data_IF_298370755558
#
_entry.id   IF_298370755558
#
_cell.length_a   1.000
_cell.length_b   1.000
_cell.length_c   1.000
_cell.angle_alpha   90.00
_cell.angle_beta   90.00
_cell.angle_gamma   90.00
#
_symmetry.space_group_name_H-M   'P 1'
#
loop_
_entity.id
_entity.type
_entity.pdbx_description
1 polymer ?
#
# COMPACT_ATOMS: atom_id res chain seq x y z
N UNK A 1 -12.18 8.51 -10.29
CA UNK A 1 -12.70 7.01 -10.28
C UNK A 1 -12.97 6.10 -8.56
N UNK A 2 -14.38 6.38 -8.10
CA UNK A 2 -14.67 5.87 -6.88
C UNK A 2 -15.50 4.31 -6.85
N UNK A 3 -15.04 3.52 -6.74
CA UNK A 3 -15.24 1.86 -6.87
C UNK A 3 -16.95 1.62 -5.75
N UNK A 4 -17.94 1.12 -6.71
CA UNK A 4 -19.00 1.01 -6.68
C UNK A 4 -19.43 -0.12 -6.43
N UNK A 5 -20.30 -1.21 -5.21
CA UNK A 5 -20.66 -2.09 -4.94
C UNK A 5 -22.09 -2.19 -4.90
N UNK A 6 -22.95 -3.09 -5.22
CA UNK A 6 -24.40 -3.22 -5.05
C UNK A 6 -24.45 -4.87 -4.23
N UNK A 7 -24.57 -4.83 -3.23
CA UNK A 7 -25.01 -5.82 -3.13
C UNK A 7 -26.43 -6.43 -2.59
N UNK A 8 -27.14 -7.36 -2.89
CA UNK A 8 -28.63 -7.87 -2.67
C UNK A 8 -28.38 -9.08 -3.15
N UNK A 9 -29.72 -9.63 -2.24
CA UNK A 9 -30.11 -10.91 -1.86
C UNK A 9 -31.11 -11.34 -3.22
N UNK A 10 -31.23 -10.21 -3.93
CA UNK A 10 -32.31 -10.33 -5.34
C UNK A 10 -31.28 -10.07 -6.72
N UNK A 11 -31.05 -11.16 -7.62
CA UNK A 11 -30.64 -11.45 -8.65
C UNK A 11 -30.85 -10.78 -9.49
N UNK A 12 -31.73 -10.44 -9.72
CA UNK A 12 -32.76 -9.52 -10.61
C UNK A 12 -31.90 -8.42 -10.84
N UNK A 13 -31.06 -8.16 -9.65
CA UNK A 13 -30.58 -6.42 -9.39
C UNK A 13 -28.94 -6.55 -10.35
N UNK A 14 -28.48 -7.30 -10.43
CA UNK A 14 -27.35 -7.70 -11.20
C UNK A 14 -27.25 -6.95 -12.87
N UNK A 15 -28.16 -6.44 -13.21
CA UNK A 15 -28.21 -6.12 -14.51
C UNK A 15 -28.05 -4.37 -14.43
N UNK A 16 -28.52 -4.16 -13.42
CA UNK A 16 -28.77 -2.47 -12.76
C UNK A 16 -27.07 -2.04 -12.33
N UNK A 17 -26.75 -3.07 -11.50
CA UNK A 17 -24.91 -3.00 -10.98
C UNK A 17 -24.75 -2.84 -12.33
N UNK A 18 -24.64 -3.64 -13.48
CA UNK A 18 -23.67 -3.24 -14.53
C UNK A 18 -24.26 -2.22 -15.59
N UNK A 19 -25.05 -1.46 -15.20
CA UNK A 19 -25.57 0.10 -15.99
C UNK A 19 -24.76 1.14 -14.97
N UNK A 20 -24.96 0.37 -13.57
CA UNK A 20 -23.73 1.76 -12.68
C UNK A 20 -22.74 1.24 -12.78
N UNK A 21 -22.25 0.73 -13.64
CA UNK A 21 -20.42 -0.24 -13.53
C UNK A 21 -20.19 -0.17 -12.20
N UNK A 22 -21.36 -0.81 -11.53
CA UNK A 22 -20.78 -1.20 -9.95
C UNK A 22 -20.37 -3.03 -10.05
N UNK A 23 -19.49 -3.25 -8.86
CA UNK A 23 -19.56 -4.58 -8.86
C UNK A 23 -20.78 -5.38 -8.12
N UNK A 24 -21.20 -6.27 -8.26
CA UNK A 24 -22.36 -7.48 -7.89
C UNK A 24 -22.03 -8.09 -6.87
N UNK A 25 -22.60 -8.12 -5.41
CA UNK A 25 -22.03 -8.99 -4.60
C UNK A 25 -23.64 -10.13 -4.38
N UNK A 26 -23.77 -11.51 -4.64
CA UNK A 26 -24.79 -11.67 -4.22
C UNK A 26 -25.17 -12.25 -2.85
N UNK A 27 -25.55 -12.02 -2.05
CA UNK A 27 -25.97 -12.12 -0.88
C UNK A 27 -25.82 -13.68 -0.32
N UNK A 28 -26.97 -14.22 -1.31
CA UNK A 28 -27.11 -15.92 -1.08
C UNK A 28 -26.17 -16.76 -1.61
N UNK A 29 -25.13 -16.15 -2.45
CA UNK A 29 -24.11 -16.90 -2.86
C UNK A 29 -23.39 -17.73 -1.86
N UNK A 30 -23.15 -19.06 -2.09
CA UNK A 30 -22.85 -20.05 -1.32
C UNK A 30 -20.90 -19.53 -1.02
N UNK A 31 -20.82 -18.95 -1.93
CA UNK A 31 -19.22 -18.48 -1.69
C UNK A 31 -19.18 -16.69 -1.80
N UNK A 32 -19.94 -16.23 -0.79
CA UNK A 32 -20.09 -14.94 -0.52
C UNK A 32 -18.72 -14.09 0.18
N UNK A 33 -17.98 -15.24 1.20
CA UNK A 33 -17.01 -14.85 1.44
C UNK A 33 -15.93 -14.78 0.35
N UNK A 34 -15.61 -15.37 -0.23
CA UNK A 34 -14.86 -15.33 -1.43
C UNK A 34 -15.28 -14.07 -2.53
N UNK A 35 -16.84 -14.29 -2.87
CA UNK A 35 -17.19 -12.98 -3.68
C UNK A 35 -16.85 -11.23 -3.26
N UNK A 36 -16.88 -11.06 -1.85
CA UNK A 36 -16.45 -10.44 -1.49
C UNK A 36 -15.15 -9.90 -1.28
N UNK A 37 -14.21 -11.23 -0.71
CA UNK A 37 -12.47 -10.76 -0.94
C UNK A 37 -11.62 -10.24 -2.58
N UNK A 38 -13.03 -10.78 -3.79
CA UNK A 38 -12.73 -10.79 -4.70
C UNK A 38 -12.92 -9.06 -5.60
N UNK A 39 -14.01 -9.20 -4.58
CA UNK A 39 -14.50 -7.65 -5.16
C UNK A 39 -13.63 -6.71 -4.66
N UNK A 40 -13.09 -6.66 -2.80
CA UNK A 40 -12.13 -5.82 -2.06
C UNK A 40 -10.84 -6.06 -3.04
N UNK A 41 -10.32 -7.11 -3.25
CA UNK A 41 -9.12 -7.44 -4.53
C UNK A 41 -9.29 -6.39 -5.48
N UNK A 42 -9.57 -6.30 -6.18
CA UNK A 42 -10.11 -6.39 -7.96
C UNK A 42 -10.50 -4.49 -7.86
N UNK A 43 -11.09 -4.26 -6.74
CA UNK A 43 -11.84 -2.62 -6.53
C UNK A 43 -11.44 -1.75 -5.89
N UNK A 44 -11.18 -2.32 -4.48
CA UNK A 44 -10.17 -1.28 -4.00
C UNK A 44 -9.04 -1.75 -3.28
N UNK A 45 -8.23 -2.94 -4.14
CA UNK A 45 -6.57 -2.78 -3.96
C UNK A 45 -6.21 -3.29 -2.42
N UNK A 46 -7.06 -4.00 -1.82
CA UNK A 46 -6.76 -4.91 -0.97
C UNK A 46 -5.78 -5.91 -0.95
N UNK A 47 -5.57 -6.99 -0.18
CA UNK A 47 -3.88 -8.10 -0.52
C UNK A 47 -2.92 -7.13 -1.06
N UNK A 48 -2.23 -8.34 -1.69
CA UNK A 48 -0.73 -8.17 -2.02
C UNK A 48 -1.16 -6.95 -3.37
N UNK A 49 0.37 -6.20 -3.64
CA UNK A 49 0.43 -5.35 -4.69
C UNK A 49 0.93 -6.00 -6.06
N UNK A 50 0.40 -6.80 -6.85
CA UNK A 50 0.89 -7.42 -7.97
C UNK A 50 1.44 -6.54 -9.21
N UNK A 51 2.39 -6.27 -9.51
CA UNK A 51 3.48 -5.74 -10.30
C UNK A 51 2.89 -6.77 -12.05
N UNK A 52 2.79 -5.91 -13.09
CA UNK A 52 2.58 -6.71 -14.38
C UNK A 52 3.44 -6.17 -15.31
N UNK A 53 3.65 -6.98 -16.29
CA UNK A 53 4.20 -6.55 -17.58
C UNK A 53 2.52 -5.96 -17.70
N UNK A 54 3.07 -4.88 -18.76
CA UNK A 54 1.88 -4.14 -19.21
C UNK A 54 1.08 -4.57 -20.85
N UNK A 55 1.97 -5.05 -21.26
CA UNK A 55 2.15 -6.12 -22.60
C UNK A 55 0.73 -7.33 -22.30
N UNK A 56 1.84 -8.18 -21.55
CA UNK A 56 1.47 -9.57 -21.40
C UNK A 56 0.41 -9.63 -20.00
N UNK A 57 0.08 -8.66 -19.41
CA UNK A 57 -0.42 -8.95 -17.84
C UNK A 57 0.14 -9.73 -17.07
N UNK A 58 1.75 -10.62 -17.46
CA UNK A 58 1.73 -11.10 -16.26
C UNK A 58 2.46 -10.71 -15.19
N UNK A 59 2.26 -11.82 -13.71
CA UNK A 59 2.76 -11.22 -13.07
C UNK A 59 4.84 -11.03 -12.99
N UNK A 60 4.87 -9.86 -12.60
CA UNK A 60 6.99 -9.87 -12.90
C UNK A 60 7.56 -9.58 -10.83
N UNK A 61 6.30 -9.28 -10.15
CA UNK A 61 6.75 -8.91 -9.13
C UNK A 61 5.46 -8.33 -8.23
N UNK A 62 5.31 -9.43 -6.75
CA UNK A 62 4.83 -8.96 -5.41
C UNK A 62 5.37 -7.93 -4.02
N UNK A 63 4.13 -7.28 -4.03
CA UNK A 63 4.71 -7.10 -2.91
C UNK A 63 3.26 -6.57 -1.39
N UNK A 64 3.56 -7.12 -0.48
CA UNK A 64 2.68 -7.23 0.69
C UNK A 64 2.52 -6.06 1.87
N UNK A 65 3.66 -5.05 2.20
CA UNK A 65 3.67 -4.03 2.47
C UNK A 65 4.66 -2.96 2.20
N UNK A 66 4.58 -1.59 2.64
CA UNK A 66 5.50 -0.65 2.32
C UNK A 66 7.01 -0.70 2.60
N UNK A 67 7.58 -1.75 3.49
CA UNK A 67 8.92 -2.25 3.55
C UNK A 67 9.10 -2.94 2.34
N UNK A 68 8.00 -3.85 2.05
CA UNK A 68 8.74 -4.72 0.32
C UNK A 68 8.53 -4.00 -0.69
N UNK A 69 7.57 -2.51 -0.78
CA UNK A 69 7.22 -1.93 -1.73
C UNK A 69 8.90 -0.89 -1.92
N UNK A 70 9.47 -0.56 -1.08
CA UNK A 70 10.33 0.11 -0.68
C UNK A 70 11.40 -0.45 -1.27
N UNK A 71 12.19 -1.91 -0.87
CA UNK A 71 12.89 -2.41 -1.09
C UNK A 71 13.06 -3.10 -2.65
N UNK A 72 11.89 -2.94 -3.51
CA UNK A 72 11.82 -3.75 -4.69
C UNK A 72 11.75 -2.55 -5.80
N UNK A 73 11.40 -1.05 -5.32
CA UNK A 73 11.15 -0.10 -6.10
C UNK A 73 12.39 0.11 -7.37
N UNK A 74 13.33 -0.50 -7.30
CA UNK A 74 14.69 0.10 -7.80
C UNK A 74 14.53 -1.17 -8.64
N UNK A 75 14.58 -2.42 -8.39
CA UNK A 75 14.38 -4.09 -9.51
C UNK A 75 12.96 -4.17 -10.09
N UNK A 76 11.98 -3.06 -9.88
CA UNK A 76 10.70 -3.15 -10.90
C UNK A 76 11.72 -2.95 -12.07
N UNK A 77 10.68 -3.30 -13.39
CA UNK A 77 10.84 -3.20 -14.84
C UNK A 77 10.33 -1.76 -15.02
N UNK A 78 11.05 -0.52 -15.51
CA UNK A 78 10.72 0.64 -15.78
C UNK A 78 9.14 0.83 -16.44
N UNK A 79 8.72 0.23 -17.23
CA UNK A 79 7.62 -0.48 -18.20
C UNK A 79 6.07 -0.67 -17.23
N UNK A 80 6.68 -1.19 -16.31
CA UNK A 80 5.95 -1.92 -15.49
C UNK A 80 5.85 -0.66 -14.06
N UNK A 81 6.56 -0.34 -13.86
CA UNK A 81 6.60 0.81 -12.83
C UNK A 81 5.70 2.00 -13.32
N UNK A 82 6.06 2.20 -14.46
CA UNK A 82 4.99 4.09 -15.39
C UNK A 82 3.83 3.01 -15.34
N UNK A 83 3.12 2.28 -16.01
CA UNK A 83 2.19 1.57 -16.03
C UNK A 83 1.35 1.64 -14.81
N UNK A 84 1.44 1.10 -13.77
CA UNK A 84 1.30 1.00 -12.18
C UNK A 84 1.03 2.69 -12.06
N UNK A 85 1.88 3.51 -12.28
CA UNK A 85 1.63 4.70 -11.71
C UNK A 85 0.69 5.61 -12.44
N UNK A 86 0.51 5.48 -13.58
CA UNK A 86 -0.41 6.63 -14.58
C UNK A 86 -1.60 5.84 -14.03
N UNK A 87 -1.80 4.50 -13.94
CA UNK A 87 -3.12 4.28 -13.77
C UNK A 87 -3.71 4.33 -11.99
N UNK A 88 -2.63 4.97 -11.25
CA UNK A 88 -3.16 5.00 -9.87
C UNK A 88 -3.32 3.88 -9.44
N UNK A 89 -2.51 2.67 -9.65
CA UNK A 89 -2.90 1.15 -9.04
C UNK A 89 -2.08 1.36 -7.49
N UNK A 90 -1.12 1.98 -7.86
CA UNK A 90 -0.12 2.07 -6.29
C UNK A 90 -0.37 2.40 -5.24
N UNK A 91 -1.02 4.23 -5.78
CA UNK A 91 -1.81 5.09 -4.61
C UNK A 91 -3.27 4.31 -4.15
N UNK A 92 -4.02 3.63 -4.88
CA UNK A 92 -5.21 3.06 -4.73
C UNK A 92 -4.70 1.42 -3.32
N UNK A 93 -3.64 1.25 -3.84
CA UNK A 93 -3.49 -0.06 -2.81
C UNK A 93 -2.66 0.73 -1.92
N UNK A 94 -2.07 1.95 -1.49
CA UNK A 94 -1.71 2.44 -0.44
C UNK A 94 -2.54 3.10 0.59
N UNK A 95 -3.94 3.67 -0.33
CA UNK A 95 -5.11 4.16 0.05
C UNK A 95 -5.79 3.16 1.22
N UNK A 96 -6.05 1.69 0.84
CA UNK A 96 -6.46 0.97 1.18
C UNK A 96 -6.22 0.45 2.42
N UNK A 97 -4.70 1.36 2.52
CA UNK A 97 -3.89 1.00 3.87
C UNK A 97 -3.84 1.82 5.17
N UNK A 98 -4.76 2.56 4.73
CA UNK A 98 -4.74 4.02 5.24
C UNK A 98 -3.34 4.82 5.19
N UNK A 99 -2.68 4.36 4.01
CA UNK A 99 -1.03 5.13 3.63
C UNK A 99 -1.59 6.70 3.05
N UNK A 100 -2.77 7.43 3.56
CA UNK A 100 -2.38 8.12 2.67
C UNK A 100 -1.36 9.28 2.39
N UNK A 101 -0.41 10.23 2.97
CA UNK A 101 0.27 11.06 2.52
C UNK A 101 0.81 10.41 1.70
N UNK A 102 1.79 9.31 0.88
CA UNK A 102 2.48 8.50 0.09
C UNK A 102 1.40 8.34 -0.63
N UNK A 103 0.18 8.06 -0.65
CA UNK A 103 -0.91 7.35 -1.63
C UNK A 103 -1.30 9.28 -2.73
N UNK A 104 -1.52 9.74 -1.62
CA UNK A 104 -1.94 11.53 -2.32
C UNK A 104 -0.82 11.89 -2.97
N UNK A 105 0.46 11.85 -2.63
CA UNK A 105 2.02 12.23 -3.25
C UNK A 105 2.16 11.44 -4.43
N UNK A 106 2.18 10.36 -4.68
CA UNK A 106 1.86 9.64 -5.87
C UNK A 106 0.90 10.02 -6.79
N UNK A 107 -0.24 10.16 -6.21
CA UNK A 107 -1.53 11.30 -7.50
C UNK A 107 -1.33 12.54 -7.81
N UNK A 108 -0.43 13.06 -7.03
CA UNK A 108 0.07 14.64 -7.73
C UNK A 108 1.32 14.94 -8.35
N UNK A 109 1.88 13.39 -8.47
CA UNK A 109 2.96 13.87 -9.41
C UNK A 109 2.67 13.65 -10.71
N UNK A 110 3.00 14.20 -11.49
CA UNK A 110 2.67 14.08 -12.98
C UNK A 110 3.72 13.00 -13.75
N UNK A 111 3.18 12.04 -13.48
CA UNK A 111 3.90 10.89 -15.01
C UNK A 111 4.64 11.41 -15.99
N UNK A 112 4.92 12.23 -16.46
CA UNK A 112 5.59 12.62 -18.32
C UNK A 112 5.98 11.23 -18.68
N UNK A 113 5.81 10.97 -19.77
CA UNK A 113 6.32 9.67 -20.96
C UNK A 113 7.60 9.88 -21.00
N UNK A 114 8.68 11.02 -20.78
CA UNK A 114 10.13 10.96 -20.80
C UNK A 114 10.56 11.52 -19.38
N UNK A 115 9.96 11.01 -18.79
CA UNK A 115 11.15 12.20 -17.77
C UNK A 115 11.90 10.58 -16.71
N UNK A 116 12.88 11.08 -16.52
CA UNK A 116 13.92 9.70 -16.00
C UNK A 116 13.23 8.93 -14.56
N UNK A 117 12.65 7.85 -15.17
CA UNK A 117 12.04 6.71 -14.27
C UNK A 117 12.98 6.18 -13.30
N UNK A 118 14.21 6.57 -13.06
CA UNK A 118 15.22 6.52 -11.86
C UNK A 118 15.20 7.79 -11.08
N UNK A 119 15.01 9.29 -11.57
CA UNK A 119 13.93 10.05 -10.52
C UNK A 119 12.98 9.85 -9.93
N UNK A 120 11.96 9.38 -10.46
CA UNK A 120 10.72 8.98 -9.95
C UNK A 120 10.57 7.53 -8.59
N UNK A 121 11.59 6.71 -9.18
CA UNK A 121 11.65 5.55 -7.97
C UNK A 121 12.70 6.53 -6.76
N UNK A 122 13.39 7.08 -6.83
CA UNK A 122 14.30 8.12 -5.71
C UNK A 122 12.77 8.59 -5.30
N UNK A 123 12.30 9.51 -5.83
CA UNK A 123 10.92 10.31 -5.28
C UNK A 123 10.19 9.58 -4.47
N UNK A 124 9.39 8.25 -4.86
CA UNK A 124 8.80 7.49 -4.30
C UNK A 124 9.69 6.16 -3.33
N UNK A 125 10.75 6.10 -3.29
CA UNK A 125 11.84 5.46 -2.29
C UNK A 125 11.28 6.74 -0.91
N UNK A 126 11.91 8.10 -1.23
CA UNK A 126 12.18 9.18 -0.51
C UNK A 126 11.04 9.80 0.27
N UNK A 127 9.50 9.30 -0.42
CA UNK A 127 8.42 9.84 0.53
C UNK A 127 7.94 8.48 1.40
N UNK A 128 8.55 7.05 0.88
CA UNK A 128 8.45 5.67 2.07
C UNK A 128 9.45 5.95 2.96
N UNK A 129 9.95 6.62 3.07
CA UNK A 129 11.50 6.58 3.68
C UNK A 129 10.61 7.48 4.97
N UNK A 130 10.70 8.91 4.17
CA UNK A 130 9.77 10.19 5.30
C UNK A 130 8.60 9.47 5.93
N UNK A 131 7.57 9.09 5.24
CA UNK A 131 6.79 8.49 6.27
C UNK A 131 6.88 7.41 7.15
N UNK A 132 7.44 6.54 6.63
CA UNK A 132 8.11 5.24 7.49
C UNK A 132 8.92 6.11 8.99
N UNK A 133 9.60 6.80 8.83
CA UNK A 133 10.55 7.38 9.85
C UNK A 133 9.24 8.46 10.50
N UNK A 134 8.85 8.89 9.84
CA UNK A 134 7.43 9.54 10.77
C UNK A 134 6.63 8.80 11.96
N UNK A 135 6.42 7.80 11.28
CA UNK A 135 5.28 7.14 11.75
C UNK A 135 6.08 6.46 12.82
N UNK A 136 7.61 5.96 12.82
CA UNK A 136 8.53 5.44 13.88
C UNK A 136 8.93 6.37 15.01
N UNK A 137 8.67 7.41 14.54
CA UNK A 137 9.07 8.70 15.39
C UNK A 137 8.43 8.05 16.78
N UNK A 138 9.39 8.41 18.02
CA UNK A 138 8.99 7.97 19.47
C UNK A 138 8.24 6.19 19.83
N UNK A 139 8.42 5.72 18.85
CA UNK A 139 8.35 4.19 19.16
C UNK A 139 9.41 3.43 19.46
N UNK A 140 9.30 2.72 20.82
CA UNK A 140 10.19 2.05 21.23
C UNK A 140 10.13 0.61 20.57
N UNK A 141 10.70 0.23 19.32
CA UNK A 141 10.74 -1.04 19.48
C UNK A 141 10.97 -2.09 19.78
N UNK A 142 11.13 -3.74 20.00
CA UNK A 142 11.57 -4.91 20.48
C UNK A 142 12.68 -4.80 19.53
N UNK A 143 13.76 -5.18 19.76
CA UNK A 143 14.89 -5.67 18.77
C UNK A 143 15.09 -7.21 18.47
N UNK A 144 14.77 -7.12 17.39
CA UNK A 144 14.65 -8.74 17.26
C UNK A 144 15.62 -8.33 15.40
N UNK A 145 16.61 -9.73 16.08
CA UNK A 145 18.21 -9.32 14.70
C UNK A 145 17.13 -9.98 13.15
N UNK A 146 16.43 -10.78 13.18
CA UNK A 146 15.52 -10.96 11.79
C UNK A 146 14.86 -9.71 11.05
N UNK A 147 14.15 -9.19 12.17
CA UNK A 147 12.98 -8.25 11.88
C UNK A 147 13.61 -6.71 11.99
N UNK A 148 15.05 -6.46 12.42
CA UNK A 148 15.24 -5.34 12.27
C UNK A 148 14.97 -4.50 11.21
N UNK A 149 14.23 -3.16 11.54
CA UNK A 149 13.88 -1.94 11.05
C UNK A 149 14.82 -0.72 10.72
N UNK A 150 15.42 -0.52 9.81
CA UNK A 150 16.80 0.69 9.65
C UNK A 150 16.30 1.82 9.77
N UNK A 151 14.94 2.13 9.86
CA UNK A 151 14.54 3.14 10.03
C UNK A 151 13.45 3.29 11.72
N UNK A 152 13.73 2.53 12.28
CA UNK A 152 13.31 2.46 13.78
C UNK A 152 14.16 3.21 14.36
N UNK A 153 13.94 4.11 15.17
CA UNK A 153 14.99 5.24 16.00
C UNK A 153 15.77 4.51 17.18
N UNK A 154 14.25 4.18 18.19
CA UNK A 154 14.50 3.46 19.11
C UNK A 154 14.31 2.22 19.09
N UNK A 155 14.94 1.39 19.87
CA UNK A 155 15.34 -0.32 20.02
C UNK A 155 15.58 -0.64 21.10
N UNK A 156 14.82 -1.33 21.96
CA UNK A 156 14.96 -1.89 23.46
C UNK A 156 15.78 -3.61 22.90
N UNK A 157 16.72 -3.80 23.79
CA UNK A 157 17.09 -4.84 23.92
C UNK A 157 16.50 -5.80 25.73
N UNK A 158 16.27 -6.72 25.40
CA UNK A 158 15.99 -7.41 26.39
C UNK A 158 14.37 -7.21 26.80
N UNK A 159 13.90 -8.03 27.64
CA UNK A 159 12.55 -7.94 28.34
C UNK A 159 12.05 -7.23 29.36
N UNK A 160 10.77 -6.69 29.29
CA UNK A 160 10.42 -5.72 30.69
C UNK A 160 10.56 -4.73 30.26
N UNK A 161 9.96 -4.07 31.35
CA UNK A 161 9.38 -2.59 30.85
C UNK A 161 10.46 -1.56 30.79
N UNK A 162 10.28 -0.39 30.11
CA UNK A 162 11.36 -0.13 29.71
C UNK A 162 11.22 1.31 30.76
N UNK A 163 12.36 1.87 31.38
CA UNK A 163 11.95 2.38 32.60
C UNK A 163 12.13 3.80 32.06
N UNK A 164 11.80 4.64 32.78
CA UNK A 164 11.32 6.30 33.02
C UNK A 164 12.09 7.48 32.21
N UNK A 165 13.62 6.93 32.13
CA UNK A 165 14.47 7.62 31.30
C UNK A 165 14.55 7.20 29.53
N UNK A 166 14.09 6.07 29.67
CA UNK A 166 14.26 5.38 28.16
C UNK A 166 12.82 5.80 27.27
N UNK A 167 11.72 5.86 28.33
CA UNK A 167 10.22 6.78 27.66
C UNK A 167 10.77 8.44 27.17
N UNK A 168 11.44 8.44 28.27
CA UNK A 168 11.40 10.12 28.36
C UNK A 168 12.10 10.43 26.87
N UNK A 169 12.87 10.15 26.54
CA UNK A 169 14.22 9.97 25.28
C UNK A 169 13.41 9.40 24.01
N UNK A 170 12.49 8.11 24.06
CA UNK A 170 11.45 8.37 22.80
C UNK A 170 10.27 9.58 22.86
N UNK A 171 10.29 9.99 23.99
CA UNK A 171 9.29 10.60 24.26
C UNK A 171 9.52 12.51 23.18
N UNK A 172 10.69 12.71 23.84
CA UNK A 172 11.21 14.24 23.27
C UNK A 172 11.82 13.69 21.90
N UNK A 173 12.32 12.69 21.10
CA UNK A 173 12.79 12.07 19.61
C UNK A 173 11.03 13.16 18.94
N UNK A 174 9.90 12.89 19.44
CA UNK A 174 8.48 13.86 18.88
C UNK A 174 8.40 14.95 18.98
N UNK A 175 9.37 15.80 19.96
CA UNK A 175 9.00 16.50 20.21
C UNK A 175 10.18 17.46 19.49
N UNK A 176 11.45 16.99 19.15
CA UNK A 176 12.57 17.80 18.31
C UNK A 176 12.42 17.55 17.34
#
# INVERSE_FOLDING_TARGET
YVPLVLDSSETDKKPYADKCKAAFIDKNSKKLNQDIKDVLTKHFGFGDFIFRNPETMQEIGRVCNLKELQNKIFSLPADSLSYHLRHNNVSRWLSSRAIFPVAEFLKKITWKVESDVDAHRQYIFDAIVSYRKMKNRGVVAIFNRHRFDSYSQFARIGEGSLGGKGRGLAFLDNII
#
